data_IF_081678064367
#
_entry.id   IF_081678064367
#
_cell.length_a   1.000
_cell.length_b   1.000
_cell.length_c   1.000
_cell.angle_alpha   90.00
_cell.angle_beta   90.00
_cell.angle_gamma   90.00
#
_symmetry.space_group_name_H-M   'P 1'
#
loop_
_entity.id
_entity.type
_entity.pdbx_description
1 polymer ?
#
# COMPACT_ATOMS: atom_id res chain seq x y z
N UNK A 1 -6.82 17.72 20.48
CA UNK A 1 -7.06 17.68 18.50
C UNK A 1 -7.26 16.26 18.21
N UNK A 2 -8.02 15.89 17.85
CA UNK A 2 -8.02 14.62 16.79
C UNK A 2 -8.06 14.73 15.73
N UNK A 3 -6.87 14.13 14.70
CA UNK A 3 -6.92 14.23 13.35
C UNK A 3 -7.84 13.26 12.44
N UNK A 4 -8.63 13.92 11.83
CA UNK A 4 -9.41 12.97 10.24
C UNK A 4 -8.75 12.34 9.35
N UNK A 5 -9.25 11.38 8.75
CA UNK A 5 -7.97 10.59 7.92
C UNK A 5 -8.33 12.03 6.66
N UNK A 6 -9.26 13.21 6.56
CA UNK A 6 -8.94 13.68 5.44
C UNK A 6 -8.33 15.16 6.20
N UNK A 7 -7.81 15.15 7.30
CA UNK A 7 -6.38 16.00 7.63
C UNK A 7 -5.28 15.40 7.12
N UNK A 8 -5.53 13.83 7.07
CA UNK A 8 -4.30 13.14 7.03
C UNK A 8 -3.37 13.04 5.94
N UNK A 9 -4.75 12.66 4.58
CA UNK A 9 -4.93 13.32 2.79
C UNK A 9 -4.22 14.63 2.83
N UNK A 10 -4.51 15.57 3.26
CA UNK A 10 -4.43 16.91 2.93
C UNK A 10 -3.13 16.94 3.52
N UNK A 11 -2.64 16.28 4.55
CA UNK A 11 -0.76 16.30 4.87
C UNK A 11 0.12 15.93 3.86
N UNK A 12 -0.05 14.46 3.68
CA UNK A 12 0.11 13.56 2.47
C UNK A 12 0.19 14.41 0.90
N UNK A 13 -1.17 15.16 0.56
CA UNK A 13 -0.80 16.10 -0.88
C UNK A 13 -0.19 17.49 -0.71
N UNK A 14 0.26 17.76 0.52
CA UNK A 14 1.10 19.11 0.52
C UNK A 14 2.77 18.77 0.24
N UNK A 15 3.35 19.36 -0.61
CA UNK A 15 4.66 19.40 -1.28
C UNK A 15 5.82 19.56 -0.30
N UNK A 16 5.33 21.06 1.08
CA UNK A 16 6.04 21.67 2.07
C UNK A 16 6.20 20.23 3.21
N UNK A 17 5.16 19.73 3.47
CA UNK A 17 5.11 18.20 4.31
C UNK A 17 5.62 17.47 4.06
N UNK A 18 6.33 16.97 3.02
CA UNK A 18 7.11 15.41 2.22
C UNK A 18 7.93 15.30 3.13
N UNK A 19 9.13 15.87 3.59
CA UNK A 19 10.08 16.09 4.28
C UNK A 19 9.75 15.81 5.76
N UNK A 20 8.89 15.14 6.31
CA UNK A 20 8.42 14.47 7.39
C UNK A 20 7.50 13.35 7.42
N UNK A 21 7.74 13.16 6.19
CA UNK A 21 7.27 11.82 5.82
C UNK A 21 8.11 10.88 7.05
N UNK A 22 6.77 9.78 7.42
CA UNK A 22 7.99 8.60 7.89
C UNK A 22 7.54 7.29 7.14
N UNK A 23 8.75 6.26 7.45
CA UNK A 23 8.60 4.91 6.50
C UNK A 23 7.34 4.34 6.60
N UNK A 24 6.43 4.52 6.88
CA UNK A 24 4.74 3.98 6.79
C UNK A 24 3.98 4.29 5.55
N UNK A 25 4.30 5.77 5.55
CA UNK A 25 3.48 6.71 4.71
C UNK A 25 4.75 7.40 3.03
N UNK A 26 5.70 7.18 3.39
CA UNK A 26 6.36 7.76 2.24
C UNK A 26 6.24 5.90 1.09
N UNK A 27 6.41 6.77 -0.41
CA UNK A 27 6.71 5.69 -1.41
C UNK A 27 7.30 4.96 -1.63
N UNK A 28 6.49 3.43 -1.71
CA UNK A 28 7.71 2.25 -1.30
C UNK A 28 8.42 1.84 -2.57
N UNK A 29 8.35 2.45 -3.60
CA UNK A 29 9.55 2.48 -4.65
C UNK A 29 10.83 3.68 -4.18
N UNK A 30 10.18 4.46 -2.95
CA UNK A 30 11.72 5.39 -2.68
C UNK A 30 12.51 4.36 -1.21
N UNK A 31 11.63 3.61 -0.56
CA UNK A 31 12.10 3.07 0.34
C UNK A 31 12.97 1.53 -0.33
N UNK A 32 12.09 1.12 -1.38
CA UNK A 32 12.65 -0.43 -1.56
C UNK A 32 13.56 -0.08 -2.75
N UNK A 33 13.88 1.00 -3.86
CA UNK A 33 14.67 0.78 -4.45
C UNK A 33 14.45 0.37 -5.68
N UNK A 34 13.64 -0.07 -6.45
CA UNK A 34 13.27 -1.40 -7.47
C UNK A 34 14.19 -1.46 -8.74
N UNK A 35 14.38 -0.17 -9.00
CA UNK A 35 15.02 0.37 -10.29
C UNK A 35 16.85 -0.06 -10.04
N UNK A 36 17.12 -0.33 -8.91
CA UNK A 36 18.35 -0.80 -8.36
C UNK A 36 18.35 -2.17 -7.59
N UNK A 37 17.78 -2.11 -7.35
CA UNK A 37 17.65 -4.02 -6.62
C UNK A 37 16.68 -4.98 -7.59
N UNK A 38 17.13 -5.71 -7.52
CA UNK A 38 17.08 -6.96 -8.79
C UNK A 38 16.32 -7.88 -7.77
N UNK A 39 14.79 -7.45 -7.62
CA UNK A 39 14.58 -8.37 -6.23
C UNK A 39 13.72 -9.60 -7.19
N UNK A 40 14.19 -10.44 -6.39
CA UNK A 40 13.69 -12.43 -6.56
C UNK A 40 12.37 -12.71 -6.46
N UNK A 41 11.68 -11.90 -5.29
CA UNK A 41 10.34 -11.72 -5.10
C UNK A 41 10.11 -10.63 -4.55
N UNK A 42 8.59 -10.43 -4.63
CA UNK A 42 7.83 -9.34 -4.53
C UNK A 42 6.43 -9.78 -4.35
N UNK A 43 6.12 -9.69 -3.16
CA UNK A 43 4.96 -10.55 -2.45
C UNK A 43 3.38 -9.14 -2.18
N UNK A 44 2.51 -9.49 -2.18
CA UNK A 44 1.15 -8.44 -1.61
C UNK A 44 0.62 -8.88 -0.30
N UNK A 45 0.23 -8.03 0.57
CA UNK A 45 -0.17 -8.51 1.87
C UNK A 45 -1.81 -8.65 1.52
N UNK A 46 -2.25 -8.79 0.22
CA UNK A 46 -3.80 -9.08 -0.06
C UNK A 46 -3.82 -10.71 -0.25
N UNK A 47 -2.55 -10.93 -0.44
CA UNK A 47 -2.04 -12.44 -1.27
C UNK A 47 -1.08 -13.20 -0.22
N UNK A 48 -0.73 -12.73 1.03
CA UNK A 48 0.26 -13.37 2.07
C UNK A 48 -0.17 -14.54 2.43
N UNK A 49 -0.73 -15.42 2.02
CA UNK A 49 -1.49 -16.57 2.28
C UNK A 49 -0.74 -17.37 1.58
N UNK A 50 -1.02 -16.84 0.33
CA UNK A 50 -0.68 -17.98 -1.18
C UNK A 50 1.02 -17.55 -0.81
N UNK A 51 1.30 -16.36 -1.10
CA UNK A 51 2.93 -15.95 -1.26
C UNK A 51 3.82 -16.70 -0.39
N UNK A 52 3.78 -16.36 1.03
CA UNK A 52 4.72 -16.93 1.96
C UNK A 52 5.05 -18.25 1.53
N UNK A 53 4.39 -19.29 1.44
CA UNK A 53 4.40 -20.57 1.15
C UNK A 53 4.98 -20.84 -0.14
N UNK A 54 5.43 -20.11 -1.52
CA UNK A 54 5.80 -20.20 -2.59
C UNK A 54 7.47 -19.59 -2.35
N UNK A 55 7.28 -18.36 -1.68
CA UNK A 55 8.66 -17.75 -0.92
C UNK A 55 9.59 -19.00 -0.08
N UNK A 56 8.95 -19.55 0.68
CA UNK A 56 9.38 -20.58 1.64
C UNK A 56 10.18 -21.95 0.73
N UNK A 57 9.31 -21.93 -0.29
CA UNK A 57 10.02 -23.20 -1.67
C UNK A 57 11.24 -22.36 -1.92
N UNK A 58 11.02 -21.22 -2.57
CA UNK A 58 12.19 -20.45 -2.97
C UNK A 58 13.17 -20.39 -2.07
N UNK A 59 13.25 -20.65 -1.05
CA UNK A 59 14.30 -20.70 -0.20
C UNK A 59 14.66 -22.26 0.34
N UNK A 60 13.86 -22.91 -0.02
CA UNK A 60 14.55 -24.41 0.36
C UNK A 60 14.20 -24.63 1.61
N UNK A 61 13.25 -24.10 2.75
CA UNK A 61 13.18 -24.21 3.87
C UNK A 61 11.29 -24.61 4.01
N UNK A 62 11.16 -24.79 3.26
CA UNK A 62 9.15 -24.87 3.57
C UNK A 62 8.95 -26.51 4.38
N UNK A 63 9.94 -27.44 4.77
CA UNK A 63 9.69 -28.20 5.22
C UNK A 63 10.27 -27.79 6.20
N UNK A 64 10.57 -27.16 7.10
CA UNK A 64 11.26 -26.88 8.23
C UNK A 64 10.11 -25.61 8.97
N UNK A 65 10.01 -24.38 8.27
CA UNK A 65 8.87 -23.89 8.18
C UNK A 65 7.82 -23.54 7.75
N UNK A 66 6.16 -23.27 8.62
CA UNK A 66 5.52 -23.10 7.94
C UNK A 66 4.96 -21.40 8.38
N UNK A 67 4.48 -20.63 7.31
CA UNK A 67 3.52 -19.26 7.79
C UNK A 67 2.41 -19.87 8.56
N UNK A 68 2.51 -19.03 9.48
CA UNK A 68 1.44 -19.27 10.05
C UNK A 68 -0.39 -18.92 9.82
N UNK A 69 -1.56 -19.63 9.65
CA UNK A 69 -2.76 -19.36 9.08
C UNK A 69 -2.91 -17.91 9.31
N UNK A 70 -2.97 -16.86 8.26
CA UNK A 70 -3.28 -15.42 8.28
C UNK A 70 -4.72 -15.62 8.55
N UNK A 71 -5.58 -15.07 9.88
CA UNK A 71 -6.93 -15.21 9.56
C UNK A 71 -7.72 -13.28 9.07
N UNK A 72 -8.55 -13.73 7.63
CA UNK A 72 -8.87 -12.58 7.55
C UNK A 72 -9.61 -11.61 8.37
N UNK A 73 -9.76 -11.66 9.37
CA UNK A 73 -10.81 -11.28 10.62
C UNK A 73 -10.26 -9.69 10.73
N UNK A 74 -9.23 -9.12 10.46
CA UNK A 74 -8.39 -7.92 10.87
C UNK A 74 -7.77 -7.22 8.88
N UNK A 75 -8.24 -7.57 8.38
CA UNK A 75 -8.02 -7.36 6.85
C UNK A 75 -9.20 -5.83 6.66
N UNK A 76 -8.48 -5.38 6.35
CA UNK A 76 -8.92 -3.81 6.13
C UNK A 76 -10.41 -4.45 5.19
N UNK A 77 -11.57 -3.80 5.06
CA UNK A 77 -12.27 -4.64 3.83
C UNK A 77 -12.65 -3.00 3.10
N UNK A 78 -12.83 -3.66 1.81
CA UNK A 78 -13.36 -2.24 0.71
C UNK A 78 -14.45 -1.47 1.02
N UNK A 79 -15.31 -1.89 1.77
CA UNK A 79 -15.85 -0.87 2.10
C UNK A 79 -15.77 0.02 3.21
N UNK A 80 -14.54 -0.28 3.86
CA UNK A 80 -13.78 0.47 4.49
C UNK A 80 -13.31 1.72 3.87
N UNK A 81 -12.23 1.32 3.15
CA UNK A 81 -11.74 2.05 2.55
C UNK A 81 -12.76 2.75 1.35
N UNK A 82 -13.98 2.37 0.92
CA UNK A 82 -14.51 3.27 0.34
C UNK A 82 -15.23 4.26 1.30
N UNK A 83 -15.15 4.03 2.38
CA UNK A 83 -16.26 4.98 3.39
C UNK A 83 -15.14 5.79 4.17
N UNK A 84 -13.81 5.32 4.01
CA UNK A 84 -12.85 6.70 4.35
C UNK A 84 -12.57 7.92 3.44
N UNK A 85 -12.65 6.69 1.44
CA UNK A 85 -12.25 7.65 1.17
C UNK A 85 -13.46 8.87 0.40
N UNK A 86 -14.39 8.56 1.15
CA UNK A 86 -15.70 9.26 0.66
C UNK A 86 -15.83 10.32 1.50
N UNK A 87 -15.09 10.41 2.41
CA UNK A 87 -14.66 11.74 3.54
C UNK A 87 -13.19 12.63 2.61
N UNK A 88 -12.66 12.31 1.89
CA UNK A 88 -11.58 13.21 1.14
C UNK A 88 -12.09 13.73 0.00
N UNK A 89 -12.14 15.29 -0.57
CA UNK A 89 -12.28 16.10 -1.57
C UNK A 89 -11.69 14.91 -2.92
N UNK A 90 -12.65 15.32 -4.31
CA UNK A 90 -12.22 14.31 -5.24
C UNK A 90 -10.86 14.83 -5.67
N UNK A 91 -10.63 15.89 -5.41
CA UNK A 91 -9.21 16.87 -5.95
C UNK A 91 -8.26 16.40 -4.98
N UNK A 92 -8.07 16.15 -3.51
CA UNK A 92 -7.29 15.59 -2.85
C UNK A 92 -7.03 13.88 -2.71
N UNK A 93 -8.05 13.40 -3.29
CA UNK A 93 -7.99 11.92 -3.80
C UNK A 93 -7.24 11.66 -4.76
N UNK A 94 -7.44 12.89 -6.23
CA UNK A 94 -6.42 13.02 -7.28
C UNK A 94 -4.86 13.34 -7.03
N UNK A 95 -4.94 14.22 -5.84
CA UNK A 95 -3.61 14.91 -6.11
C UNK A 95 -2.78 13.31 -4.65
N UNK A 96 -3.62 12.94 -4.17
CA UNK A 96 -3.08 11.46 -3.42
C UNK A 96 -2.63 10.49 -4.41
N UNK A 97 -3.42 9.88 -5.47
CA UNK A 97 -3.06 9.21 -6.11
C UNK A 97 -1.47 9.37 -7.08
N UNK A 98 -1.45 10.80 -7.57
CA UNK A 98 -0.34 11.23 -7.69
C UNK A 98 0.79 11.15 -6.72
N UNK A 99 0.75 11.30 -5.79
CA UNK A 99 1.99 11.17 -5.06
C UNK A 99 2.21 9.45 -5.16
N UNK A 100 1.49 8.90 -5.15
CA UNK A 100 1.51 7.53 -5.23
C UNK A 100 1.56 6.48 -6.66
N UNK A 101 1.53 7.24 -7.49
CA UNK A 101 1.44 6.84 -9.24
C UNK A 101 2.10 5.83 -9.38
N UNK A 102 3.77 6.04 -8.96
CA UNK A 102 4.51 4.85 -9.63
C UNK A 102 4.68 3.03 -8.78
N UNK A 103 4.14 4.13 -6.90
CA UNK A 103 3.70 2.63 -6.18
C UNK A 103 2.63 1.76 -7.20
N UNK A 104 1.85 2.20 -7.61
CA UNK A 104 0.51 1.56 -8.07
C UNK A 104 1.42 0.52 -9.42
N UNK A 105 2.13 1.30 -10.21
CA UNK A 105 2.67 1.16 -11.64
C UNK A 105 4.00 -0.35 -11.41
N UNK A 106 4.83 0.48 -10.93
CA UNK A 106 5.57 -0.51 -10.53
C UNK A 106 5.42 -1.99 -10.01
N UNK A 107 4.46 -1.81 -8.25
CA UNK A 107 4.14 -3.39 -7.95
C UNK A 107 2.60 -3.95 -8.51
N UNK A 108 2.10 -3.26 -9.80
CA UNK A 108 0.98 -4.03 -10.42
C UNK A 108 -0.29 -3.46 -9.79
N UNK A 109 -0.46 -2.58 -9.02
CA UNK A 109 -1.86 -2.49 -8.54
C UNK A 109 -2.13 -1.90 -9.80
N UNK A 110 -3.92 -2.09 -9.92
CA UNK A 110 -4.31 -1.15 -10.95
C UNK A 110 -5.01 -0.10 -10.44
N UNK A 111 -5.01 1.08 -11.39
CA UNK A 111 -5.31 2.74 -11.02
C UNK A 111 -6.62 2.54 -10.25
N UNK A 112 -7.43 3.10 -8.63
CA UNK A 112 -8.40 2.64 -8.26
C UNK A 112 -9.89 3.52 -8.40
N UNK A 113 -10.32 3.13 -9.46
CA UNK A 113 -11.57 3.85 -10.10
C UNK A 113 -12.23 4.19 -9.18
N UNK A 114 -12.54 2.94 -8.10
CA UNK A 114 -14.11 3.64 -7.20
C UNK A 114 -13.66 4.23 -6.60
N UNK A 115 -13.05 5.32 -6.28
CA UNK A 115 -12.86 6.51 -5.77
C UNK A 115 -12.04 7.58 -6.48
N UNK A 116 -11.39 7.29 -7.50
CA UNK A 116 -10.79 8.50 -8.23
C UNK A 116 -11.59 8.81 -9.28
N UNK A 117 -12.79 8.36 -9.70
CA UNK A 117 -13.61 8.44 -10.78
C UNK A 117 -14.93 9.05 -10.58
N UNK A 118 -15.70 8.67 -9.50
CA UNK A 118 -16.34 9.41 -8.74
C UNK A 118 -16.92 10.69 -9.37
#
# INVERSE_FOLDING_TARGET
IHPTFQNFVQFLVDPAMEKFFDPHWIQMHRLCHPCLIQYDFVGHQETLQEDAPELLKKLNVANDIKFPPYTNANKTSLECVRNMMNTVPLEDRKKMYKVYEWDFKLFGYRRPKEWLDD
#
